data_IF_892175209028
#
_entry.id   IF_892175209028
#
_cell.length_a   1.000
_cell.length_b   1.000
_cell.length_c   1.000
_cell.angle_alpha   90.00
_cell.angle_beta   90.00
_cell.angle_gamma   90.00
#
_symmetry.space_group_name_H-M   'P 1'
#
loop_
_entity.id
_entity.type
_entity.pdbx_description
1 polymer ?
#
# COMPACT_ATOMS: atom_id res chain seq x y z
N UNK A 1 -15.27 44.77 31.27
CA UNK A 1 -15.32 44.35 32.34
C UNK A 1 -15.39 42.67 31.94
N UNK A 2 -13.99 41.88 32.10
CA UNK A 2 -14.22 40.61 32.66
C UNK A 2 -15.18 39.67 33.05
N UNK A 3 -15.02 38.49 33.03
CA UNK A 3 -14.01 37.54 34.24
C UNK A 3 -13.41 36.74 32.84
N UNK A 4 -12.20 36.43 33.01
CA UNK A 4 -11.42 35.38 33.07
C UNK A 4 -11.94 34.26 33.50
N UNK A 5 -12.47 33.40 33.33
CA UNK A 5 -12.99 31.95 34.07
C UNK A 5 -11.63 30.82 33.35
N UNK A 6 -10.53 31.10 34.72
CA UNK A 6 -10.11 30.21 35.05
C UNK A 6 -10.41 29.53 35.51
N UNK A 7 -10.87 28.60 35.14
CA UNK A 7 -11.08 27.19 35.40
C UNK A 7 -10.31 25.88 35.26
N UNK A 8 -9.75 26.05 36.76
CA UNK A 8 -8.88 25.06 37.01
C UNK A 8 -9.26 23.82 36.34
N UNK A 9 -8.82 23.55 35.39
CA UNK A 9 -9.20 21.74 34.52
C UNK A 9 -8.35 20.70 35.61
N UNK A 10 -9.10 19.82 36.30
CA UNK A 10 -9.24 18.86 36.87
C UNK A 10 -8.26 17.87 36.22
N UNK A 11 -6.90 17.24 37.15
CA UNK A 11 -5.81 16.71 36.52
C UNK A 11 -6.82 15.41 35.95
N UNK A 12 -7.71 15.00 36.01
CA UNK A 12 -9.14 14.25 35.80
C UNK A 12 -9.79 14.12 34.15
N UNK A 13 -10.01 15.50 34.32
CA UNK A 13 -10.18 16.04 32.49
C UNK A 13 -9.44 16.35 31.80
N UNK A 14 -8.22 16.80 32.39
CA UNK A 14 -6.63 16.51 31.09
C UNK A 14 -6.34 15.00 31.05
N UNK A 15 -6.52 13.95 31.86
CA UNK A 15 -6.02 13.05 31.55
C UNK A 15 -7.43 12.28 30.69
N UNK A 16 -8.62 12.28 31.19
CA UNK A 16 -9.80 11.84 30.22
C UNK A 16 -9.36 12.23 28.42
N UNK A 17 -9.33 13.81 28.36
CA UNK A 17 -9.04 14.36 26.96
C UNK A 17 -8.05 13.64 26.66
N UNK A 18 -6.92 13.03 27.33
CA UNK A 18 -5.70 12.73 26.13
C UNK A 18 -5.84 11.41 26.61
N UNK A 19 -6.82 10.74 26.98
CA UNK A 19 -6.03 9.02 27.39
C UNK A 19 -5.80 8.40 26.24
N UNK A 20 -6.32 8.64 25.06
CA UNK A 20 -5.40 7.84 23.71
C UNK A 20 -4.20 7.96 23.74
N UNK A 21 -3.61 9.34 23.85
CA UNK A 21 -2.35 9.59 23.67
C UNK A 21 -1.56 9.21 24.83
N UNK A 22 -2.31 9.23 25.86
CA UNK A 22 -1.49 8.14 27.15
C UNK A 22 -1.65 6.63 27.35
N UNK A 23 -2.30 6.22 26.75
CA UNK A 23 -2.02 4.98 26.41
C UNK A 23 -1.28 4.54 25.14
N UNK A 24 -1.13 5.38 24.12
CA UNK A 24 -0.46 5.06 23.12
C UNK A 24 1.13 5.32 23.46
N UNK A 25 1.47 6.01 23.97
CA UNK A 25 2.91 6.36 25.00
C UNK A 25 2.91 5.45 25.89
N UNK A 26 2.14 4.94 26.42
CA UNK A 26 2.14 3.77 27.76
C UNK A 26 2.26 2.31 26.92
N UNK A 27 1.70 2.04 26.19
CA UNK A 27 1.75 1.40 24.94
C UNK A 27 3.44 0.92 24.24
N UNK A 28 3.93 2.28 23.60
CA UNK A 28 5.12 2.57 22.73
C UNK A 28 5.94 2.22 23.95
N UNK A 29 6.30 2.46 25.26
CA UNK A 29 7.67 2.43 26.46
C UNK A 29 7.49 1.01 26.78
N UNK A 30 6.06 0.57 27.00
CA UNK A 30 6.16 -1.01 27.31
C UNK A 30 6.73 -1.66 25.97
N UNK A 31 6.11 -1.34 24.88
CA UNK A 31 6.89 -2.12 23.61
C UNK A 31 8.53 -1.84 23.49
N UNK A 32 8.97 -0.96 23.88
CA UNK A 32 10.61 -0.73 24.18
C UNK A 32 11.18 -1.41 25.32
N UNK A 33 10.58 -1.61 26.44
CA UNK A 33 10.52 -2.26 27.30
C UNK A 33 10.82 -3.76 27.04
N UNK A 34 10.15 -4.19 26.21
CA UNK A 34 9.95 -5.51 26.23
C UNK A 34 10.82 -6.36 25.15
N UNK A 35 10.97 -5.49 23.76
CA UNK A 35 11.92 -5.74 22.55
C UNK A 35 13.26 -5.76 22.77
N UNK A 36 13.66 -6.48 23.19
CA UNK A 36 15.55 -6.86 23.43
C UNK A 36 16.04 -6.69 22.28
N UNK A 37 15.54 -5.90 21.31
CA UNK A 37 16.60 -5.68 20.00
C UNK A 37 16.64 -4.12 19.29
N UNK A 38 15.10 -3.46 19.78
CA UNK A 38 14.92 -2.98 18.47
C UNK A 38 15.67 -1.38 18.95
N UNK A 39 16.49 -1.12 18.54
CA UNK A 39 17.03 0.68 18.53
C UNK A 39 16.19 1.56 18.14
N UNK A 40 16.20 2.42 19.20
CA UNK A 40 15.76 3.97 18.99
C UNK A 40 15.80 4.11 17.43
N UNK A 41 17.16 3.96 17.07
CA UNK A 41 16.96 4.61 15.22
C UNK A 41 16.05 3.57 14.53
N UNK A 42 15.94 2.50 14.84
CA UNK A 42 14.78 1.75 13.56
C UNK A 42 13.47 2.27 14.26
N UNK A 43 13.14 1.99 16.02
CA UNK A 43 11.51 2.66 14.94
C UNK A 43 11.52 4.06 14.57
N UNK A 44 12.71 5.05 15.07
CA UNK A 44 12.23 6.43 13.94
C UNK A 44 12.36 5.99 12.37
N UNK A 45 13.02 5.08 12.27
CA UNK A 45 12.88 4.43 10.71
C UNK A 45 11.72 4.29 10.10
N UNK A 46 11.57 3.32 10.87
CA UNK A 46 9.93 2.72 10.75
C UNK A 46 9.15 3.69 10.52
N UNK A 47 8.80 4.80 11.80
CA UNK A 47 8.06 5.49 11.49
C UNK A 47 7.90 6.58 10.56
N UNK A 48 9.09 7.26 10.42
CA UNK A 48 9.51 7.97 9.19
C UNK A 48 9.20 7.07 8.18
N UNK A 49 9.17 6.00 7.86
CA UNK A 49 8.95 5.31 6.42
C UNK A 49 7.52 5.16 6.92
N UNK A 50 6.82 4.53 7.93
CA UNK A 50 5.15 4.91 7.44
C UNK A 50 4.38 6.13 7.47
N UNK A 51 5.30 6.94 7.72
CA UNK A 51 4.37 8.69 7.80
C UNK A 51 4.85 8.72 6.17
N UNK A 52 5.83 8.48 5.57
CA UNK A 52 5.98 9.02 3.94
C UNK A 52 5.28 7.92 3.27
N UNK A 53 5.49 6.82 3.27
CA UNK A 53 4.28 5.69 2.57
C UNK A 53 3.00 6.63 2.68
N UNK A 54 2.48 6.71 3.97
CA UNK A 54 0.91 7.33 4.02
C UNK A 54 0.61 8.66 3.50
N UNK A 55 1.85 9.96 3.72
CA UNK A 55 1.91 10.79 2.88
C UNK A 55 1.48 11.08 1.36
N UNK A 56 2.53 10.05 0.37
CA UNK A 56 2.63 10.10 -0.78
C UNK A 56 1.10 8.89 -0.96
N UNK A 57 0.52 8.39 -0.24
CA UNK A 57 -1.25 7.85 -0.68
C UNK A 57 -2.36 8.68 -0.60
N UNK A 58 -1.93 9.82 0.62
CA UNK A 58 -2.63 11.11 0.79
C UNK A 58 -2.62 11.76 -0.17
N UNK A 59 -1.66 11.95 -0.86
CA UNK A 59 -1.37 12.82 -2.03
C UNK A 59 -2.07 12.13 -3.20
N UNK A 60 -1.37 10.74 -3.37
CA UNK A 60 -2.39 10.47 -4.81
C UNK A 60 -3.35 10.16 -4.69
N UNK A 61 -4.53 10.38 -3.85
CA UNK A 61 -5.56 10.43 -3.21
C UNK A 61 -6.52 11.89 -3.98
N UNK A 62 -5.88 12.83 -4.13
CA UNK A 62 -6.45 14.05 -4.25
C UNK A 62 -7.03 14.43 -5.89
N UNK A 63 -5.97 13.13 -6.59
CA UNK A 63 -6.95 13.46 -8.12
C UNK A 63 -8.18 12.69 -8.11
N UNK A 64 -8.24 11.79 -7.29
CA UNK A 64 -9.68 10.86 -7.19
C UNK A 64 -10.64 11.51 -6.40
N UNK A 65 -10.57 12.49 -5.09
CA UNK A 65 -11.21 12.95 -4.88
C UNK A 65 -11.83 13.95 -5.54
N UNK A 66 -10.99 15.22 -6.04
CA UNK A 66 -11.23 16.01 -7.19
C UNK A 66 -12.01 15.51 -8.03
N UNK A 67 -12.01 14.23 -9.12
CA UNK A 67 -12.61 13.24 -10.29
C UNK A 67 -14.27 13.01 -9.58
N UNK A 68 -14.72 13.23 -8.26
CA UNK A 68 -15.38 12.76 -7.43
C UNK A 68 -15.90 10.94 -7.44
N UNK A 69 -14.50 10.43 -7.62
CA UNK A 69 -14.36 9.21 -7.53
C UNK A 69 -14.04 8.97 -6.25
N UNK A 70 -14.59 7.70 -5.86
CA UNK A 70 -14.16 7.26 -4.22
C UNK A 70 -13.12 7.60 -4.09
N UNK A 71 -12.73 7.34 -3.15
CA UNK A 71 -10.91 7.41 -2.29
C UNK A 71 -9.82 5.78 -2.94
N UNK A 72 -10.98 4.66 -3.06
CA UNK A 72 -10.41 3.58 -2.82
C UNK A 72 -10.20 2.72 -4.25
N UNK A 73 -10.51 3.65 -5.80
CA UNK A 73 -10.32 2.84 -7.08
C UNK A 73 -9.73 2.77 -8.00
N UNK A 74 -8.76 3.83 -7.59
CA UNK A 74 -7.35 4.20 -8.29
C UNK A 74 -6.67 2.88 -7.88
N UNK A 75 -6.07 3.08 -6.19
CA UNK A 75 -5.02 2.50 -5.66
C UNK A 75 -4.52 1.57 -6.19
N UNK A 76 -6.00 0.22 -5.85
CA UNK A 76 -5.95 -1.13 -6.23
C UNK A 76 -5.20 -1.38 -7.30
N UNK A 77 -5.65 -0.89 -8.55
CA UNK A 77 -5.06 -1.16 -10.25
C UNK A 77 -3.76 -0.58 -10.29
N UNK A 78 -3.61 0.66 -9.48
CA UNK A 78 -2.12 1.17 -9.75
C UNK A 78 -0.77 0.20 -9.37
N UNK A 79 -1.64 0.31 -7.87
CA UNK A 79 -0.59 -1.06 -7.16
C UNK A 79 -0.36 -2.09 -7.82
N UNK A 80 -1.68 -2.79 -8.18
CA UNK A 80 -1.04 -4.13 -8.88
C UNK A 80 -0.52 -4.16 -10.14
N UNK A 81 -0.65 -2.93 -11.00
CA UNK A 81 -0.07 -2.72 -11.93
C UNK A 81 1.40 -2.45 -11.66
N UNK A 82 1.93 -1.55 -11.06
CA UNK A 82 3.48 -1.56 -10.19
C UNK A 82 3.88 -2.42 -10.17
N UNK A 83 3.21 -3.81 -9.35
CA UNK A 83 3.87 -5.08 -8.64
C UNK A 83 4.06 -5.85 -9.99
N UNK A 84 3.26 -5.82 -11.30
CA UNK A 84 3.10 -6.49 -12.55
C UNK A 84 4.72 -6.08 -12.92
N UNK A 85 4.73 -4.80 -12.87
CA UNK A 85 5.91 -4.13 -13.62
C UNK A 85 7.07 -4.66 -13.07
N UNK A 86 7.37 -4.54 -11.69
CA UNK A 86 8.14 -4.97 -10.91
C UNK A 86 8.67 -6.32 -10.86
N UNK A 87 7.84 -7.05 -11.16
CA UNK A 87 7.72 -8.44 -11.62
C UNK A 87 8.52 -9.28 -12.40
N UNK A 88 8.02 -8.38 -13.57
CA UNK A 88 8.74 -8.29 -15.04
C UNK A 88 10.10 -7.82 -15.31
N UNK A 89 10.09 -6.98 -14.73
CA UNK A 89 11.62 -6.40 -14.43
C UNK A 89 12.61 -6.92 -14.20
N UNK A 90 11.93 -8.03 -12.86
CA UNK A 90 13.09 -8.90 -11.83
C UNK A 90 12.98 -10.23 -12.81
N UNK A 91 12.13 -10.81 -13.68
CA UNK A 91 12.14 -12.34 -14.58
C UNK A 91 13.51 -11.55 -15.55
N UNK A 92 13.83 -10.41 -15.94
CA UNK A 92 14.69 -10.30 -16.81
C UNK A 92 15.99 -9.51 -16.33
N UNK A 93 16.10 -9.65 -14.85
CA UNK A 93 17.17 -9.62 -13.84
C UNK A 93 17.42 -7.77 -14.15
N UNK A 94 16.71 -7.18 -14.69
CA UNK A 94 16.99 -5.58 -14.93
C UNK A 94 17.09 -4.89 -13.80
N UNK A 95 18.49 -4.48 -13.54
CA UNK A 95 19.23 -3.57 -12.52
C UNK A 95 19.03 -2.34 -12.63
N UNK A 96 19.28 -1.66 -11.12
CA UNK A 96 19.25 -0.04 -11.79
C UNK A 96 18.95 0.72 -12.39
N UNK A 97 19.29 2.20 -13.00
CA UNK A 97 18.53 3.22 -13.20
C UNK A 97 17.77 2.38 -14.36
N UNK A 98 18.30 1.75 -15.75
CA UNK A 98 17.38 1.36 -16.50
C UNK A 98 15.78 0.58 -16.24
N UNK A 99 16.56 -0.69 -15.51
CA UNK A 99 15.19 -1.57 -14.80
C UNK A 99 14.05 -0.38 -14.17
N UNK A 100 14.91 0.28 -13.33
CA UNK A 100 13.85 1.73 -12.46
C UNK A 100 12.53 2.08 -13.85
N UNK A 101 12.97 2.48 -15.07
CA UNK A 101 12.62 3.62 -15.97
C UNK A 101 12.04 2.52 -16.70
N UNK A 102 12.36 1.19 -16.83
CA UNK A 102 11.37 0.05 -17.37
C UNK A 102 10.15 -0.37 -16.70
N UNK A 103 10.27 -0.24 -15.29
CA UNK A 103 9.38 -0.15 -14.27
C UNK A 103 8.00 0.86 -14.46
N UNK A 104 8.62 2.02 -14.65
CA UNK A 104 7.67 3.19 -14.66
C UNK A 104 6.76 3.07 -15.97
N UNK A 105 7.94 2.74 -17.26
CA UNK A 105 6.91 2.35 -18.56
C UNK A 105 6.01 1.46 -18.66
N UNK A 106 6.30 0.53 -18.13
CA UNK A 106 5.25 -0.61 -18.12
C UNK A 106 4.10 -0.90 -17.06
N UNK A 107 4.44 -0.40 -16.16
CA UNK A 107 3.76 0.24 -14.78
C UNK A 107 2.57 1.02 -15.78
N UNK A 108 3.05 2.18 -16.18
CA UNK A 108 2.00 3.20 -17.06
C UNK A 108 0.86 2.59 -18.14
N UNK A 109 1.76 1.80 -19.20
CA UNK A 109 1.28 1.00 -20.02
C UNK A 109 -0.31 0.19 -19.57
N UNK A 110 0.34 -0.60 -18.76
CA UNK A 110 -0.68 -1.93 -17.84
C UNK A 110 -1.53 -0.82 -16.78
N UNK A 111 -0.92 0.74 -16.36
CA UNK A 111 -2.13 1.23 -15.36
C UNK A 111 -3.53 2.08 -15.91
N UNK A 112 -2.33 2.50 -17.48
CA UNK A 112 -3.67 3.21 -18.21
C UNK A 112 -4.67 2.28 -18.97
N UNK A 113 -4.60 1.35 -19.14
CA UNK A 113 -4.95 -0.07 -20.33
C UNK A 113 -6.12 -0.46 -19.30
N UNK A 114 -5.64 -0.63 -18.09
CA UNK A 114 -6.57 -0.85 -16.66
C UNK A 114 -7.50 -0.07 -16.41
N UNK A 115 -6.89 0.99 -15.87
CA UNK A 115 -7.89 2.25 -15.67
C UNK A 115 -8.88 2.67 -16.89
N UNK A 116 -8.49 2.61 -18.31
CA UNK A 116 -9.59 3.35 -18.82
C UNK A 116 -11.11 2.37 -18.66
N UNK A 117 -10.66 0.70 -18.99
CA UNK A 117 -11.77 -0.08 -18.82
C UNK A 117 -12.59 -0.35 -17.34
N UNK A 118 -11.58 -0.06 -16.23
CA UNK A 118 -12.47 0.59 -14.96
C UNK A 118 -12.87 1.72 -14.98
N UNK A 119 -12.27 2.55 -15.79
CA UNK A 119 -13.43 3.81 -15.88
C UNK A 119 -14.34 3.93 -16.66
N UNK A 120 -14.53 3.14 -17.75
CA UNK A 120 -15.87 2.45 -18.50
C UNK A 120 -16.56 1.89 -17.90
N UNK A 121 -16.48 1.39 -16.83
CA UNK A 121 -16.68 0.40 -15.56
C UNK A 121 -17.90 1.58 -14.61
N UNK A 122 -17.06 2.09 -14.23
CA UNK A 122 -18.02 3.30 -13.61
C UNK A 122 -18.43 4.46 -13.82
N UNK A 123 -18.35 4.35 -15.38
CA UNK A 123 -19.43 5.30 -16.08
C UNK A 123 -20.69 4.71 -15.93
N UNK A 124 -20.73 3.56 -16.33
CA UNK A 124 -21.83 2.64 -16.25
C UNK A 124 -22.61 1.85 -15.13
N UNK A 125 -21.81 2.00 -13.41
CA UNK A 125 -22.52 2.05 -12.32
C UNK A 125 -22.70 3.46 -11.46
N UNK A 126 -22.83 4.33 -12.26
CA UNK A 126 -23.36 6.14 -11.60
C UNK A 126 -23.91 5.75 -10.20
N UNK A 127 -23.74 6.43 -9.68
CA UNK A 127 -24.32 6.16 -8.09
C UNK A 127 -24.38 4.82 -7.14
N UNK A 128 -23.86 4.32 -7.86
CA UNK A 128 -22.74 2.21 -6.81
C UNK A 128 -21.49 2.81 -6.90
N UNK A 129 -20.62 3.35 -7.79
CA UNK A 129 -19.49 3.82 -7.98
C UNK A 129 -18.58 3.28 -6.66
N UNK A 130 -18.73 3.95 -5.22
CA UNK A 130 -17.68 3.19 -4.23
C UNK A 130 -18.02 1.39 -4.83
N UNK A 131 -19.06 0.96 -4.53
CA UNK A 131 -19.46 -0.38 -4.44
C UNK A 131 -18.98 -1.30 -5.19
N UNK A 132 -18.71 -0.96 -6.75
CA UNK A 132 -18.47 -1.47 -8.04
C UNK A 132 -16.70 -1.30 -8.04
N UNK A 133 -15.73 -0.13 -7.62
CA UNK A 133 -14.55 -0.22 -7.19
C UNK A 133 -13.81 -0.93 -5.99
N UNK A 134 -14.75 -1.34 -5.19
CA UNK A 134 -14.21 -2.23 -3.83
C UNK A 134 -14.60 -3.27 -4.56
N UNK A 135 -15.28 -4.02 -5.49
CA UNK A 135 -15.57 -5.19 -6.19
C UNK A 135 -14.36 -5.33 -7.07
N UNK A 136 -13.83 -4.24 -7.87
CA UNK A 136 -13.17 -4.68 -9.00
C UNK A 136 -11.59 -4.96 -8.23
N UNK A 137 -11.68 -3.88 -6.69
CA UNK A 137 -10.50 -4.21 -6.21
C UNK A 137 -10.13 -5.37 -5.84
N UNK A 138 -11.25 -6.03 -5.59
CA UNK A 138 -11.07 -7.88 -4.99
C UNK A 138 -11.00 -8.71 -6.31
N UNK A 139 -12.07 -8.27 -7.07
CA UNK A 139 -11.49 -8.99 -8.70
C UNK A 139 -9.91 -9.25 -9.05
N UNK A 140 -9.14 -7.65 -9.45
CA UNK A 140 -7.99 -7.60 -9.76
C UNK A 140 -7.22 -8.34 -8.53
N UNK A 141 -7.03 -8.12 -6.95
CA UNK A 141 -6.65 -9.18 -6.48
C UNK A 141 -6.28 -10.40 -6.82
N UNK A 142 -7.76 -10.97 -6.71
CA UNK A 142 -7.99 -12.27 -7.29
C UNK A 142 -6.99 -12.61 -8.34
N UNK A 143 -7.48 -11.90 -9.52
CA UNK A 143 -6.82 -12.49 -10.50
C UNK A 143 -5.04 -12.30 -10.44
N UNK A 144 -4.66 -11.35 -9.59
CA UNK A 144 -3.31 -11.05 -10.21
C UNK A 144 -2.66 -12.31 -8.66
N UNK A 145 -3.10 -12.90 -7.69
CA UNK A 145 -2.74 -13.86 -7.37
C UNK A 145 -2.78 -15.20 -7.68
N UNK A 146 -3.92 -15.26 -8.58
CA UNK A 146 -4.09 -16.52 -9.81
C UNK A 146 -3.20 -16.33 -10.99
N UNK A 147 -2.47 -15.21 -11.11
CA UNK A 147 -1.43 -14.90 -11.94
C UNK A 147 -0.05 -15.54 -11.34
N UNK A 148 0.00 -14.85 -10.13
CA UNK A 148 1.61 -14.79 -9.99
C UNK A 148 1.61 -16.38 -8.33
N UNK A 149 0.53 -16.87 -8.23
CA UNK A 149 0.59 -18.22 -7.25
C UNK A 149 0.70 -19.26 -8.07
N UNK A 150 -0.33 -19.13 -9.30
CA UNK A 150 -0.39 -20.70 -9.93
C UNK A 150 0.24 -20.48 -11.38
N UNK A 151 0.05 -19.57 -12.66
CA UNK A 151 -0.09 -19.53 -13.52
C UNK A 151 1.66 -19.36 -13.51
N UNK A 152 2.54 -18.38 -12.57
CA UNK A 152 3.83 -18.36 -12.76
C UNK A 152 4.23 -19.47 -12.16
N UNK A 153 5.39 -20.65 -12.81
CA UNK A 153 5.97 -21.93 -12.83
C UNK A 153 5.18 -22.91 -13.36
N UNK A 154 4.01 -22.83 -13.81
CA UNK A 154 2.72 -23.80 -14.36
C UNK A 154 2.85 -23.46 -15.99
N UNK A 155 2.85 -22.38 -16.46
CA UNK A 155 2.58 -21.35 -17.56
C UNK A 155 3.44 -20.54 -18.11
N UNK A 156 3.70 -19.81 -17.20
CA UNK A 156 5.03 -18.96 -17.37
C UNK A 156 6.21 -20.28 -16.72
N UNK A 157 7.37 -20.27 -17.73
CA UNK A 157 8.45 -21.41 -17.35
C UNK A 157 8.97 -19.81 -16.64
N UNK A 158 9.66 -20.02 -15.42
CA UNK A 158 10.43 -19.69 -14.79
C UNK A 158 11.75 -20.57 -14.32
N UNK A 159 12.81 -20.23 -14.36
CA UNK A 159 13.85 -21.41 -14.10
C UNK A 159 13.79 -21.39 -12.43
N UNK A 160 13.96 -22.84 -11.98
CA UNK A 160 13.93 -23.28 -10.63
C UNK A 160 15.04 -22.67 -9.77
N UNK A 161 16.03 -21.83 -10.32
CA UNK A 161 16.99 -21.18 -9.30
C UNK A 161 17.09 -19.86 -9.35
N UNK A 162 16.03 -19.68 -10.07
CA UNK A 162 15.56 -18.06 -9.74
C UNK A 162 14.82 -17.71 -8.60
N UNK A 163 15.57 -16.42 -7.99
CA UNK A 163 15.56 -15.79 -6.36
C UNK A 163 13.44 -15.63 -6.39
N UNK A 164 13.00 -15.19 -7.36
CA UNK A 164 11.61 -14.98 -7.88
C UNK A 164 10.78 -16.09 -7.04
N UNK A 165 11.11 -17.41 -7.71
CA UNK A 165 9.99 -18.67 -7.94
C UNK A 165 9.76 -19.28 -6.03
N UNK A 166 9.05 -20.07 -5.92
CA UNK A 166 8.88 -20.47 -4.40
C UNK A 166 10.35 -21.80 -4.44
N UNK A 167 10.43 -22.50 -3.79
CA UNK A 167 11.60 -23.79 -3.83
C UNK A 167 10.56 -24.73 -4.16
N UNK A 168 8.96 -24.67 -3.82
CA UNK A 168 8.23 -25.60 -4.38
C UNK A 168 8.07 -25.43 -6.28
N UNK A 169 8.51 -24.74 -6.78
CA UNK A 169 8.78 -24.50 -8.69
C UNK A 169 7.13 -23.71 -9.00
N UNK A 170 6.61 -23.52 -8.07
CA UNK A 170 4.94 -22.78 -7.99
C UNK A 170 4.79 -21.89 -7.17
N UNK A 171 4.63 -20.64 -8.06
CA UNK A 171 4.47 -18.92 -7.65
C UNK A 171 5.62 -18.00 -6.98
N UNK A 172 5.23 -16.86 -7.11
CA UNK A 172 6.23 -16.12 -6.36
C UNK A 172 6.47 -16.14 -5.03
N UNK A 173 7.74 -15.72 -4.60
CA UNK A 173 8.25 -15.56 -3.03
C UNK A 173 7.33 -14.16 -2.50
N UNK A 174 6.57 -14.19 -1.57
CA UNK A 174 6.62 -13.03 -1.18
C UNK A 174 7.53 -11.55 -0.75
N UNK A 175 8.66 -11.74 -0.55
CA UNK A 175 9.58 -11.40 -0.24
C UNK A 175 10.93 -11.88 -2.10
N UNK A 176 10.85 -10.93 -2.74
CA UNK A 176 12.06 -10.97 -3.65
C UNK A 176 13.00 -10.17 -3.83
N UNK A 177 14.10 -9.92 -3.12
CA UNK A 177 15.64 -9.06 -2.84
C UNK A 177 15.51 -8.60 -4.78
N UNK A 178 15.55 -7.54 -4.35
CA UNK A 178 15.70 -6.73 -5.87
C UNK A 178 17.05 -6.09 -6.29
#
# INVERSE_FOLDING_TARGET
>A
MARLDSRSRGMGEWILENLVTIIFVGFTIFGFMVSSGVSVGYFFSELSSRVFRNSFLVLSLIIPVLAGLGLNFGIVIGAMSGQVAIAIARYFEMGGLPGLLFCFAAAMVVALFCGYLTGRLYNKTRGQEMIASLIVGFFANGIYQFIFLFAVGVIIPVPAVHPMIKPDGVGIRMTVDL
#
